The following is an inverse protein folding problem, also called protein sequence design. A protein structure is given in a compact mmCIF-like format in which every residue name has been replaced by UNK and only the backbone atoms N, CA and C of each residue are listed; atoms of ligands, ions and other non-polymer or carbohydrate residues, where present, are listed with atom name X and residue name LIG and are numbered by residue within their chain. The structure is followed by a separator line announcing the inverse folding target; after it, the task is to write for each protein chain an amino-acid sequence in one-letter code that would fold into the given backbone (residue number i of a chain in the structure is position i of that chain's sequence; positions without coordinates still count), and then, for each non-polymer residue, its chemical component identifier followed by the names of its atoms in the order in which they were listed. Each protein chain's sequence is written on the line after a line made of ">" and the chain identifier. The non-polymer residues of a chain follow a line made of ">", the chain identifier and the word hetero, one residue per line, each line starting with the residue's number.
data_IF_702128024272
#
_entry.id   IF_702128024272
#
_cell.length_a   1.000
_cell.length_b   1.000
_cell.length_c   1.000
_cell.angle_alpha   90.00
_cell.angle_beta   90.00
_cell.angle_gamma   90.00
#
_symmetry.space_group_name_H-M   'P 1'
#
loop_
_entity.id
_entity.type
_entity.pdbx_description
1 polymer ?
#
# COMPACT_ATOMS: atom_id res chain seq x y z
N UNK A 1 -40.65 59.98 5.40
CA UNK A 1 -39.89 59.79 4.23
C UNK A 1 -40.72 58.84 3.64
N UNK A 2 -41.64 58.13 2.85
CA UNK A 2 -42.18 57.53 2.66
C UNK A 2 -41.48 57.02 1.44
N UNK A 3 -41.68 54.77 1.52
CA UNK A 3 -42.66 54.34 0.34
C UNK A 3 -42.75 52.72 1.08
N UNK A 4 -44.21 52.59 1.27
CA UNK A 4 -45.01 51.41 0.56
C UNK A 4 -45.13 51.33 -0.57
N UNK A 5 -44.94 49.99 -1.26
CA UNK A 5 -46.03 49.32 -2.18
C UNK A 5 -45.37 48.08 -2.56
N UNK A 6 -46.29 47.21 -2.62
CA UNK A 6 -46.58 45.77 -2.70
C UNK A 6 -46.30 45.39 -4.12
N UNK A 7 -46.07 44.48 -4.91
CA UNK A 7 -47.12 43.27 -5.82
C UNK A 7 -46.28 42.03 -6.29
N UNK A 8 -47.08 40.73 -5.81
CA UNK A 8 -46.91 39.66 -6.68
C UNK A 8 -46.81 39.81 -8.00
N UNK A 9 -46.41 38.93 -8.99
CA UNK A 9 -46.25 38.90 -10.12
C UNK A 9 -45.90 37.88 -10.65
N UNK A 10 -46.79 36.31 -10.73
CA UNK A 10 -46.58 35.10 -11.33
C UNK A 10 -46.09 35.54 -12.67
N UNK A 11 -45.52 34.62 -13.13
CA UNK A 11 -45.21 34.56 -15.11
C UNK A 11 -44.72 32.81 -15.29
N UNK A 12 -45.86 32.28 -15.47
CA UNK A 12 -45.43 31.45 -16.79
C UNK A 12 -44.31 30.74 -17.87
N UNK A 13 -44.41 30.01 -18.07
CA UNK A 13 -43.46 28.46 -19.41
C UNK A 13 -43.14 29.85 -20.26
N UNK A 14 -41.67 29.14 -20.41
CA UNK A 14 -41.27 29.15 -21.88
C UNK A 14 -40.74 27.86 -22.13
N UNK A 15 -41.37 27.11 -23.09
CA UNK A 15 -40.65 26.13 -23.27
C UNK A 15 -39.11 26.18 -23.96
N UNK A 16 -38.45 25.33 -23.89
CA UNK A 16 -37.28 25.03 -24.98
C UNK A 16 -36.78 23.59 -25.25
N UNK A 17 -36.86 23.89 -26.96
CA UNK A 17 -36.82 22.66 -27.48
C UNK A 17 -35.62 22.01 -27.86
N UNK A 18 -34.89 20.75 -27.59
CA UNK A 18 -33.59 19.85 -27.91
C UNK A 18 -32.42 19.47 -27.38
N UNK A 19 -32.10 18.62 -27.87
CA UNK A 19 -32.28 17.31 -28.95
C UNK A 19 -31.72 15.97 -27.67
N UNK A 20 -32.19 14.98 -28.62
CA UNK A 20 -31.80 13.64 -28.57
C UNK A 20 -30.16 13.70 -28.57
N UNK A 21 -29.54 13.68 -27.05
CA UNK A 21 -28.15 13.08 -26.61
C UNK A 21 -27.87 11.91 -27.37
N UNK A 22 -27.58 10.79 -28.37
CA UNK A 22 -27.00 9.66 -28.19
C UNK A 22 -25.94 9.93 -27.13
N UNK A 23 -26.33 9.43 -25.58
CA UNK A 23 -25.24 8.97 -24.74
C UNK A 23 -24.58 7.57 -25.55
N UNK A 24 -23.48 7.88 -25.97
CA UNK A 24 -22.30 7.05 -26.49
C UNK A 24 -21.63 6.58 -25.16
N UNK A 25 -22.44 5.68 -24.28
CA UNK A 25 -21.88 4.95 -23.42
C UNK A 25 -20.60 4.69 -23.79
N UNK A 26 -19.42 5.07 -23.60
CA UNK A 26 -17.95 4.99 -23.33
C UNK A 26 -17.90 5.05 -22.42
N UNK A 27 -18.77 3.57 -21.61
CA UNK A 27 -18.04 3.09 -20.50
C UNK A 27 -16.20 2.69 -19.94
N UNK A 28 -15.74 4.09 -20.22
CA UNK A 28 -14.38 3.88 -19.65
C UNK A 28 -14.32 3.10 -18.35
N UNK A 29 -14.17 1.76 -18.40
CA UNK A 29 -13.77 0.92 -17.11
C UNK A 29 -12.31 1.67 -16.32
N UNK A 30 -12.95 2.56 -15.33
CA UNK A 30 -11.77 3.03 -14.51
C UNK A 30 -11.35 1.79 -13.51
N UNK A 31 -10.36 1.57 -14.02
CA UNK A 31 -9.29 0.87 -13.32
C UNK A 31 -8.83 1.42 -12.02
N UNK A 32 -9.00 0.46 -11.20
CA UNK A 32 -9.32 0.41 -9.85
C UNK A 32 -7.30 1.00 -9.76
N UNK A 33 -6.97 1.75 -9.41
CA UNK A 33 -5.72 2.07 -8.99
C UNK A 33 -5.00 0.30 -8.28
N UNK A 34 -4.01 0.29 -8.48
CA UNK A 34 -3.11 -0.99 -7.98
C UNK A 34 -2.95 -1.11 -6.13
N UNK A 35 -2.37 -1.66 -5.82
CA UNK A 35 -2.41 -1.76 -4.39
C UNK A 35 -0.77 -0.98 -4.01
N UNK A 36 -0.12 -0.97 -5.22
CA UNK A 36 1.28 0.39 -5.50
C UNK A 36 1.42 1.46 -5.47
N UNK A 37 0.24 1.54 -6.26
CA UNK A 37 0.06 3.25 -6.67
C UNK A 37 -0.84 3.67 -5.90
N UNK A 38 -1.84 2.72 -4.70
CA UNK A 38 -2.14 3.31 -3.19
C UNK A 38 -1.14 3.60 -2.35
N UNK A 39 0.12 3.28 -2.68
CA UNK A 39 1.12 3.09 -1.60
C UNK A 39 1.90 4.45 -1.29
N UNK A 40 1.58 5.20 -2.87
CA UNK A 40 2.73 5.69 -3.52
C UNK A 40 4.40 5.67 -4.18
N UNK A 41 3.83 4.42 -4.69
CA UNK A 41 4.97 3.94 -5.59
C UNK A 41 6.20 3.61 -5.26
N UNK A 42 7.21 3.42 -5.98
CA UNK A 42 8.70 3.06 -5.32
C UNK A 42 9.10 4.38 -4.66
N UNK A 43 8.65 5.54 -4.80
CA UNK A 43 9.17 6.53 -3.12
C UNK A 43 8.68 5.81 -1.99
N UNK A 44 7.42 5.64 -1.76
CA UNK A 44 6.94 4.89 -0.95
C UNK A 44 7.64 3.79 -0.29
N UNK A 45 7.47 2.67 -0.91
CA UNK A 45 8.28 1.19 -0.77
C UNK A 45 10.19 1.67 -0.23
N UNK A 46 10.44 2.21 -1.11
CA UNK A 46 12.13 3.04 -0.42
C UNK A 46 11.83 3.68 0.88
N UNK A 47 10.91 4.64 0.89
CA UNK A 47 10.63 4.94 2.35
C UNK A 47 10.39 4.17 3.79
N UNK A 48 9.50 2.83 3.66
CA UNK A 48 9.41 2.07 4.41
C UNK A 48 10.54 0.80 4.58
N UNK A 49 11.21 0.93 3.54
CA UNK A 49 12.51 -0.09 3.71
C UNK A 49 13.47 0.82 4.43
N UNK A 50 13.97 2.11 4.00
CA UNK A 50 14.85 2.67 4.67
C UNK A 50 14.49 3.22 6.64
N UNK A 51 13.21 2.88 6.53
CA UNK A 51 12.76 2.90 7.83
C UNK A 51 12.97 1.15 9.11
N UNK A 52 12.74 0.26 7.99
CA UNK A 52 12.65 -0.69 8.52
C UNK A 52 13.80 -1.20 9.00
N UNK A 53 14.75 -1.03 7.88
CA UNK A 53 16.50 -1.50 8.22
C UNK A 53 17.04 -0.37 9.58
N UNK A 54 16.61 0.77 9.71
CA UNK A 54 16.96 1.60 10.90
C UNK A 54 16.25 0.80 12.00
N UNK A 55 15.15 0.32 11.91
CA UNK A 55 14.21 0.09 13.28
C UNK A 55 15.08 -1.05 13.51
N UNK A 56 15.53 -2.42 12.54
CA UNK A 56 15.77 -3.80 12.92
C UNK A 56 17.25 -3.42 13.65
N UNK A 57 18.27 -2.14 12.79
CA UNK A 57 19.28 -1.94 13.51
C UNK A 57 19.50 -1.73 15.20
N UNK A 58 18.20 -1.54 15.42
CA UNK A 58 18.58 -0.89 17.03
C UNK A 58 17.61 -2.06 17.39
N UNK A 59 17.37 -3.14 16.96
CA UNK A 59 16.29 -4.18 17.42
C UNK A 59 16.69 -5.24 18.18
N UNK A 60 16.76 -5.88 19.55
CA UNK A 60 17.71 -6.66 20.35
C UNK A 60 16.83 -7.76 19.72
N UNK A 61 15.51 -8.06 19.53
CA UNK A 61 15.02 -9.51 19.36
C UNK A 61 15.21 -9.67 17.95
N UNK A 62 15.45 -9.29 16.79
CA UNK A 62 15.71 -9.50 15.62
C UNK A 62 17.24 -9.19 14.64
N UNK A 63 17.75 -8.52 15.50
CA UNK A 63 18.80 -7.67 14.48
C UNK A 63 20.18 -9.20 14.34
N UNK A 64 20.40 -10.30 15.44
CA UNK A 64 21.18 -10.94 15.13
C UNK A 64 20.79 -11.92 14.06
N UNK A 65 19.26 -12.16 13.32
CA UNK A 65 18.96 -12.51 12.21
C UNK A 65 19.85 -11.48 10.43
N UNK A 66 20.12 -10.30 10.76
CA UNK A 66 20.94 -9.46 9.76
C UNK A 66 21.66 -8.80 10.37
N UNK A 67 22.53 -9.27 11.07
CA UNK A 67 24.17 -8.94 11.59
C UNK A 67 25.18 -8.71 10.48
N UNK A 68 24.55 -9.75 10.04
CA UNK A 68 26.01 -10.45 8.67
C UNK A 68 25.21 -10.18 7.50
N UNK A 69 24.18 -9.67 6.89
CA UNK A 69 23.40 -9.43 6.17
C UNK A 69 23.77 -8.08 5.13
N UNK A 70 23.97 -8.10 3.61
CA UNK A 70 24.20 -7.24 2.94
C UNK A 70 23.27 -6.33 2.87
N UNK A 71 23.20 -5.76 3.65
CA UNK A 71 22.05 -4.17 3.50
C UNK A 71 21.33 -3.66 2.23
N UNK A 72 22.46 -3.19 1.02
CA UNK A 72 22.06 -3.15 -0.34
C UNK A 72 21.25 -3.99 -0.53
N UNK A 73 21.58 -5.52 -1.13
CA UNK A 73 20.94 -6.55 -1.24
C UNK A 73 19.73 -6.82 -0.43
N UNK A 74 19.50 -6.94 0.92
CA UNK A 74 18.12 -6.78 1.12
C UNK A 74 17.48 -5.31 0.96
N UNK A 75 17.61 -4.40 0.87
CA UNK A 75 17.21 -3.54 0.25
C UNK A 75 16.32 -3.37 -1.05
N UNK A 76 16.97 -3.72 -1.99
CA UNK A 76 16.75 -3.94 -3.76
C UNK A 76 16.10 -5.23 -3.36
N UNK A 77 16.10 -6.45 -2.58
CA UNK A 77 15.05 -7.35 -2.93
C UNK A 77 13.65 -7.34 -2.25
N UNK A 78 14.00 -6.59 -1.42
CA UNK A 78 12.54 -6.37 -0.63
C UNK A 78 11.67 -5.34 -1.02
N UNK A 79 12.65 -4.01 -1.89
CA UNK A 79 11.61 -3.48 -2.59
C UNK A 79 11.31 -3.95 -4.26
N UNK A 80 11.73 -4.88 -4.63
CA UNK A 80 11.13 -5.42 -5.57
C UNK A 80 10.01 -6.89 -5.63
N UNK A 81 10.34 -7.00 -3.92
CA UNK A 81 9.73 -7.96 -3.93
C UNK A 81 8.38 -7.33 -3.14
N UNK A 82 8.36 -6.46 -2.72
CA UNK A 82 7.12 -5.82 -2.13
C UNK A 82 6.73 -4.85 -3.43
N UNK A 83 7.19 -4.60 -4.37
CA UNK A 83 6.29 -3.98 -5.62
C UNK A 83 5.98 -4.95 -6.68
N UNK A 84 6.49 -5.55 -6.99
CA UNK A 84 5.83 -7.27 -7.24
C UNK A 84 4.52 -7.75 -6.37
N UNK A 85 4.55 -7.84 -5.14
CA UNK A 85 3.48 -8.27 -4.12
C UNK A 85 2.37 -7.28 -4.06
N UNK A 86 2.58 -6.11 -4.79
CA UNK A 86 1.51 -4.86 -4.49
C UNK A 86 0.70 -4.71 -6.03
N UNK A 87 0.73 -5.80 -6.55
CA UNK A 87 0.72 -5.53 -8.15
C UNK A 87 1.03 -3.94 -8.78
N UNK A 88 2.67 -3.93 -8.79
CA UNK A 88 3.51 -3.08 -9.07
C UNK A 88 4.03 -3.54 -10.33
N UNK A 89 4.78 -2.91 -11.47
CA UNK A 89 5.31 -3.62 -12.54
C UNK A 89 6.61 -4.18 -12.13
N UNK A 90 6.70 -4.42 -10.77
CA UNK A 90 8.13 -5.27 -10.80
C UNK A 90 7.77 -6.79 -11.29
N UNK A 91 9.12 -7.25 -11.80
CA UNK A 91 9.00 -8.79 -11.36
C UNK A 91 10.08 -9.34 -10.18
N UNK A 92 9.57 -10.02 -9.61
CA UNK A 92 10.01 -10.70 -8.81
C UNK A 92 11.17 -12.14 -9.09
N UNK A 93 11.67 -12.29 -9.50
CA UNK A 93 12.80 -13.17 -9.78
C UNK A 93 13.65 -13.84 -8.69
N UNK A 94 13.71 -13.71 -7.44
CA UNK A 94 14.44 -14.14 -6.57
C UNK A 94 14.23 -15.09 -5.93
N UNK A 95 14.99 -15.79 -5.21
CA UNK A 95 15.04 -17.06 -4.22
C UNK A 95 13.50 -17.24 -3.44
N UNK A 96 12.62 -18.63 -3.45
CA UNK A 96 11.66 -18.54 -2.88
C UNK A 96 11.70 -17.73 -1.49
N UNK A 97 10.65 -17.78 -0.83
CA UNK A 97 10.27 -17.54 0.59
C UNK A 97 10.70 -18.78 1.72
N UNK A 98 10.53 -19.64 1.26
CA UNK A 98 11.16 -20.96 1.84
C UNK A 98 12.71 -20.89 1.49
N UNK A 99 12.98 -21.08 0.64
CA UNK A 99 14.81 -21.00 0.13
C UNK A 99 15.60 -19.97 1.24
N UNK A 100 14.61 -18.72 1.09
CA UNK A 100 15.43 -17.44 1.84
C UNK A 100 15.23 -17.59 3.45
N UNK A 101 14.80 -18.71 3.89
CA UNK A 101 14.65 -18.41 5.24
C UNK A 101 14.62 -19.89 5.87
N UNK A 102 15.16 -20.96 5.44
CA UNK A 102 15.97 -22.44 5.31
C UNK A 102 16.87 -22.33 6.26
N UNK A 103 16.83 -22.64 7.36
CA UNK A 103 18.15 -23.02 8.17
C UNK A 103 17.93 -21.50 9.17
N UNK A 104 16.90 -21.04 9.46
CA UNK A 104 17.04 -19.55 9.90
C UNK A 104 16.55 -19.69 11.65
N UNK A 105 15.52 -20.86 11.72
CA UNK A 105 14.83 -21.36 12.75
C UNK A 105 14.22 -20.17 13.17
N UNK A 106 13.64 -19.16 12.40
CA UNK A 106 12.95 -18.20 12.72
C UNK A 106 11.26 -18.87 13.59
N UNK A 107 11.11 -18.52 15.03
CA UNK A 107 10.00 -18.94 16.08
C UNK A 107 8.45 -17.65 15.82
N UNK A 108 7.85 -18.38 16.13
CA UNK A 108 6.43 -17.26 15.96
C UNK A 108 6.64 -16.16 16.71
N UNK A 109 7.70 -15.89 17.76
CA UNK A 109 7.82 -14.33 18.78
C UNK A 109 8.64 -13.78 17.64
N UNK A 110 9.76 -14.19 17.22
CA UNK A 110 10.44 -13.60 16.10
C UNK A 110 10.00 -13.00 14.82
N UNK A 111 8.87 -13.49 14.13
CA UNK A 111 7.96 -13.61 13.12
C UNK A 111 7.12 -11.91 13.51
N UNK A 112 6.18 -12.44 14.33
CA UNK A 112 5.28 -11.84 15.08
C UNK A 112 5.99 -10.10 15.49
N UNK A 113 7.36 -10.12 15.86
CA UNK A 113 8.31 -9.54 16.34
C UNK A 113 8.30 -8.31 14.91
N UNK A 114 9.05 -8.70 14.33
CA UNK A 114 8.97 -8.22 12.89
C UNK A 114 8.34 -7.64 12.21
N UNK A 115 6.77 -8.17 12.26
CA UNK A 115 5.52 -7.68 11.58
C UNK A 115 5.47 -6.78 12.14
N UNK A 116 5.43 -6.19 13.17
CA UNK A 116 5.41 -5.00 14.22
C UNK A 116 6.11 -4.14 14.04
N UNK A 117 7.97 -4.45 13.86
CA UNK A 117 8.69 -3.63 13.10
C UNK A 117 8.11 -2.88 11.52
N UNK A 118 7.67 -3.81 10.86
CA UNK A 118 7.32 -3.51 9.51
C UNK A 118 6.12 -2.35 9.37
N UNK A 119 5.48 -2.87 10.91
CA UNK A 119 3.96 -1.85 10.59
C UNK A 119 4.44 -0.62 11.34
N UNK A 120 5.61 -0.23 12.17
CA UNK A 120 6.34 1.18 12.46
C UNK A 120 6.86 1.48 11.28
N UNK A 121 7.79 0.53 10.08
CA UNK A 121 8.46 1.65 9.12
C UNK A 121 7.33 2.56 7.92
N UNK A 122 6.07 1.07 8.23
CA UNK A 122 5.05 2.17 6.83
C UNK A 122 4.52 3.11 7.89
N UNK A 123 3.94 3.18 9.36
CA UNK A 123 3.54 4.27 9.89
C UNK A 123 4.69 5.18 9.98
N UNK A 124 5.90 5.18 9.96
CA UNK A 124 6.73 6.13 9.63
C UNK A 124 7.16 7.05 8.44
N UNK A 125 6.88 6.18 7.34
CA UNK A 125 6.36 6.26 6.07
C UNK A 125 5.12 6.86 5.53
N UNK A 126 3.88 7.86 6.20
CA UNK A 126 3.12 8.36 6.25
C UNK A 126 1.96 6.83 5.56
N UNK A 127 2.01 5.58 5.80
CA UNK A 127 1.08 4.93 4.70
C UNK A 127 0.26 4.83 5.37
N UNK A 128 -1.14 5.04 4.58
CA UNK A 128 -2.40 5.14 5.43
C UNK A 128 -2.96 3.44 5.87
N UNK A 129 -3.75 3.12 7.62
CA UNK A 129 -4.01 2.03 8.08
C UNK A 129 -4.41 1.35 7.12
N UNK A 130 -5.47 1.67 6.29
CA UNK A 130 -6.26 0.96 5.07
C UNK A 130 -5.27 0.26 4.42
N UNK A 131 -4.24 0.74 3.73
CA UNK A 131 -3.18 0.52 3.05
C UNK A 131 -2.54 -0.36 3.15
N UNK A 132 -1.92 -0.23 4.98
CA UNK A 132 -1.25 -1.38 5.30
C UNK A 132 -1.26 -2.79 5.74
N UNK A 133 -2.64 -2.42 6.05
CA UNK A 133 -3.11 -3.62 6.01
C UNK A 133 -3.81 -4.83 4.82
N UNK A 134 -3.91 -4.33 3.51
CA UNK A 134 -3.97 -5.27 2.36
C UNK A 134 -2.62 -5.38 2.16
N UNK A 135 -1.80 -4.63 2.10
CA UNK A 135 -0.15 -5.26 2.06
C UNK A 135 -0.01 -6.56 3.55
N UNK A 136 -0.33 -6.16 4.53
CA UNK A 136 -0.12 -7.49 5.48
C UNK A 136 -1.14 -8.51 4.98
N UNK A 137 -2.21 -8.29 4.09
CA UNK A 137 -3.21 -9.18 3.97
C UNK A 137 -2.24 -10.06 3.14
N UNK A 138 -1.91 -9.42 2.05
CA UNK A 138 -0.99 -10.30 1.08
C UNK A 138 0.34 -10.78 1.46
N UNK A 139 0.93 -10.53 2.52
CA UNK A 139 1.70 -11.10 3.05
C UNK A 139 2.03 -12.57 4.06
N UNK A 140 0.75 -12.35 4.88
CA UNK A 140 0.19 -13.38 5.80
C UNK A 140 0.40 -14.84 5.13
N UNK A 141 -0.09 -15.30 4.01
CA UNK A 141 0.04 -16.41 3.98
C UNK A 141 1.31 -17.17 3.55
N UNK A 142 2.64 -15.85 3.82
CA UNK A 142 3.76 -16.87 3.53
C UNK A 142 4.34 -16.69 4.67
N UNK A 143 4.01 -16.20 5.97
CA UNK A 143 3.96 -16.71 7.65
C UNK A 143 4.52 -18.57 7.88
N UNK A 144 3.48 -19.19 7.34
CA UNK A 144 3.62 -20.30 6.70
C UNK A 144 4.86 -21.18 6.84
N UNK A 145 5.74 -20.77 5.17
CA UNK A 145 6.79 -20.75 4.78
C UNK A 145 8.24 -20.46 5.39
N UNK A 146 8.11 -19.58 6.26
CA UNK A 146 8.80 -18.87 7.02
C UNK A 146 9.68 -19.53 8.44
N UNK A 147 8.30 -19.38 9.26
CA UNK A 147 8.40 -20.17 10.57
C UNK A 147 8.21 -22.12 10.55
N UNK A 148 9.43 -22.32 10.99
CA UNK A 148 8.92 -23.76 10.78
C UNK A 148 8.64 -23.98 12.11
N UNK A 149 7.89 -25.51 12.00
CA UNK A 149 6.41 -25.82 12.77
C UNK A 149 7.53 -26.50 13.91
#
# INVERSE_FOLDING_TARGET
>A
MTKSIILLLLMSCLACSSPSSNIDSHSQAQTQPSLYQKMGEKPALDNIIDNLINIIGQDDVVFSHFAQSNVTRFKDQLTVFLCHLADGPCQYKGDSMEDIHQGMYINKNEFNHFVELFIQAMDAADISYPVQNKLLARLAPLRKTIIKM
#
